data_IF_311733728765
#
_entry.id   IF_311733728765
#
_cell.length_a   1.000
_cell.length_b   1.000
_cell.length_c   1.000
_cell.angle_alpha   90.00
_cell.angle_beta   90.00
_cell.angle_gamma   90.00
#
_symmetry.space_group_name_H-M   'P 1'
#
loop_
_entity.id
_entity.type
_entity.pdbx_description
1 polymer ?
#
# COMPACT_ATOMS: atom_id res chain seq x y z
N UNK A 1 -27.27 1.73 8.25
CA UNK A 1 -25.83 1.51 7.44
C UNK A 1 -24.63 1.85 7.84
N UNK A 2 -24.37 0.62 7.81
CA UNK A 2 -22.76 0.58 7.73
C UNK A 2 -22.01 1.56 6.82
N UNK A 3 -21.20 2.22 7.22
CA UNK A 3 -19.93 3.09 6.82
C UNK A 3 -18.69 1.36 5.84
N UNK A 4 -18.52 1.83 5.00
CA UNK A 4 -17.48 1.32 3.96
C UNK A 4 -16.15 2.45 5.02
N UNK A 5 -15.05 1.45 5.28
CA UNK A 5 -13.73 2.55 5.39
C UNK A 5 -13.09 2.75 4.25
N UNK A 6 -12.61 3.58 3.96
CA UNK A 6 -11.84 3.96 2.76
C UNK A 6 -10.10 4.49 3.39
N UNK A 7 -9.43 3.92 2.30
CA UNK A 7 -8.10 3.62 2.45
C UNK A 7 -7.31 4.08 0.86
N UNK A 8 -5.86 4.49 1.41
CA UNK A 8 -5.60 4.36 -0.31
C UNK A 8 -4.02 4.06 0.09
N UNK A 9 -3.62 3.27 -1.21
CA UNK A 9 -1.99 2.82 -1.05
C UNK A 9 -1.45 2.87 -2.32
N UNK A 10 0.00 3.32 -2.29
CA UNK A 10 0.71 3.34 -3.29
C UNK A 10 1.37 1.96 -3.20
N UNK A 11 1.73 1.62 -5.05
CA UNK A 11 2.54 0.69 -5.64
C UNK A 11 3.91 1.58 -6.18
N UNK A 12 4.98 1.45 -5.31
CA UNK A 12 6.22 2.30 -5.60
C UNK A 12 7.15 1.07 -6.75
N UNK A 13 6.96 1.78 -7.93
CA UNK A 13 7.27 0.23 -8.86
C UNK A 13 8.99 1.04 -9.63
N UNK A 14 10.00 0.53 -9.27
CA UNK A 14 11.33 0.80 -9.44
C UNK A 14 11.78 -0.48 -10.45
N UNK A 15 12.15 -0.26 -11.38
CA UNK A 15 12.32 -1.47 -12.58
C UNK A 15 11.05 -2.64 -12.65
N UNK A 16 11.77 -3.67 -12.06
CA UNK A 16 10.67 -5.30 -11.92
C UNK A 16 10.53 -4.91 -10.50
N UNK A 17 10.63 -4.12 -9.52
CA UNK A 17 10.68 -4.62 -8.19
C UNK A 17 9.69 -3.52 -7.90
N UNK A 18 8.89 -3.57 -6.50
CA UNK A 18 7.91 -3.21 -5.55
C UNK A 18 8.23 -3.06 -4.41
N UNK A 19 8.38 -1.86 -3.78
CA UNK A 19 8.51 -1.10 -2.57
C UNK A 19 7.27 -1.65 -1.56
N UNK A 20 7.69 -2.73 0.09
CA UNK A 20 6.81 -2.89 0.11
C UNK A 20 7.22 -3.00 1.67
N UNK A 21 6.20 -2.91 2.67
CA UNK A 21 6.95 -3.01 4.17
C UNK A 21 5.71 -3.53 5.26
N UNK A 22 6.57 -3.70 5.83
CA UNK A 22 5.95 -4.96 7.05
C UNK A 22 5.53 -4.66 7.92
N UNK A 23 4.50 -4.50 8.42
CA UNK A 23 3.51 -3.99 9.61
C UNK A 23 3.84 -4.50 10.95
N UNK A 24 4.04 -3.50 12.07
CA UNK A 24 4.75 -3.89 12.98
C UNK A 24 3.75 -5.06 13.64
N UNK A 25 3.89 -5.52 14.24
CA UNK A 25 3.56 -6.42 15.20
C UNK A 25 2.36 -6.21 16.25
N UNK A 26 2.37 -5.49 16.96
CA UNK A 26 1.13 -4.45 17.85
C UNK A 26 -0.04 -3.78 17.04
N UNK A 27 0.08 -3.47 15.33
CA UNK A 27 -1.18 -2.68 14.75
C UNK A 27 -1.80 -3.97 13.99
N UNK A 28 -2.61 -3.25 13.37
CA UNK A 28 -3.27 -3.75 11.73
C UNK A 28 -2.49 -5.05 11.23
N UNK A 29 -3.27 -6.09 11.48
CA UNK A 29 -2.32 -6.96 10.13
C UNK A 29 -0.96 -6.92 10.68
N UNK A 30 -0.83 -7.43 11.83
CA UNK A 30 0.56 -7.74 12.11
C UNK A 30 1.21 -8.78 11.61
N UNK A 31 2.62 -7.95 11.29
CA UNK A 31 3.39 -8.63 10.53
C UNK A 31 3.31 -9.33 8.88
N UNK A 32 2.33 -8.67 8.65
CA UNK A 32 2.37 -8.85 7.22
C UNK A 32 3.07 -7.80 6.39
N UNK A 33 3.47 -8.08 5.10
CA UNK A 33 4.00 -7.35 4.33
C UNK A 33 2.79 -6.73 3.24
N UNK A 34 2.48 -5.17 3.07
CA UNK A 34 1.74 -4.44 2.28
C UNK A 34 2.30 -3.25 1.55
N UNK A 35 1.63 -2.47 0.60
CA UNK A 35 2.38 -1.27 0.01
C UNK A 35 1.72 -0.53 0.90
N UNK A 36 2.41 0.77 1.10
CA UNK A 36 2.40 1.84 2.01
C UNK A 36 1.05 2.32 1.43
N UNK A 37 0.59 2.65 2.94
CA UNK A 37 -0.81 3.34 2.89
C UNK A 37 -1.50 3.03 3.83
N UNK A 38 -2.93 3.93 4.04
CA UNK A 38 -3.26 3.90 5.28
C UNK A 38 -4.96 4.38 5.19
N UNK A 39 -5.64 5.12 6.37
CA UNK A 39 -6.84 5.19 6.24
C UNK A 39 -7.10 6.51 5.98
N UNK A 40 -8.36 6.99 4.80
CA UNK A 40 -8.26 8.05 4.52
C UNK A 40 -9.35 8.73 5.32
N UNK A 41 -8.79 10.56 5.89
CA UNK A 41 -9.84 10.76 6.81
C UNK A 41 -11.35 11.30 6.03
N UNK A 42 -12.26 11.78 6.81
CA UNK A 42 -13.63 11.95 6.08
C UNK A 42 -13.15 12.76 5.09
N UNK A 43 -13.90 12.96 3.99
CA UNK A 43 -14.22 13.53 2.65
C UNK A 43 -12.50 13.55 2.27
N UNK A 44 -11.42 12.94 2.62
CA UNK A 44 -10.58 13.42 1.85
C UNK A 44 -10.69 12.52 0.72
N UNK A 45 -9.65 13.47 -0.33
CA UNK A 45 -9.38 12.65 -1.59
C UNK A 45 -8.95 11.78 -1.29
N UNK A 46 -8.43 10.46 -2.14
CA UNK A 46 -7.71 9.39 -2.36
C UNK A 46 -6.23 9.58 -2.66
N UNK A 47 -6.43 10.81 -3.39
CA UNK A 47 -4.79 10.98 -3.74
C UNK A 47 -4.16 11.85 -2.69
N UNK A 48 -4.82 12.57 -1.96
CA UNK A 48 -4.08 13.20 -0.89
C UNK A 48 -4.01 12.56 -0.08
N UNK A 49 -4.81 11.74 0.41
CA UNK A 49 -4.81 10.53 1.60
C UNK A 49 -3.31 9.97 1.11
N UNK A 50 -3.12 9.45 -0.18
CA UNK A 50 -1.72 8.91 0.13
C UNK A 50 -0.43 9.69 0.09
N UNK A 51 -1.11 10.57 -0.02
CA UNK A 51 0.58 11.77 -0.11
C UNK A 51 0.75 11.93 1.25
N UNK A 52 -0.23 11.98 2.20
CA UNK A 52 0.05 12.19 3.54
C UNK A 52 0.21 11.36 4.23
N UNK A 53 -0.71 9.87 4.11
CA UNK A 53 0.01 8.52 4.65
C UNK A 53 1.53 8.01 3.85
N UNK A 54 1.91 8.27 3.55
CA UNK A 54 3.14 7.78 2.46
C UNK A 54 4.26 8.97 3.50
N UNK A 55 3.97 10.38 3.33
CA UNK A 55 4.77 10.99 3.95
C UNK A 55 4.89 10.77 5.60
N UNK A 56 3.92 10.86 5.90
CA UNK A 56 3.66 10.06 7.34
C UNK A 56 4.71 8.73 7.80
N UNK A 57 4.53 7.84 6.70
CA UNK A 57 5.17 6.46 7.09
C UNK A 57 6.55 6.34 6.82
N UNK A 58 6.98 7.16 5.51
CA UNK A 58 8.59 7.20 5.38
C UNK A 58 9.43 8.12 5.35
N UNK A 59 8.67 9.49 5.47
CA UNK A 59 9.03 10.76 5.47
C UNK A 59 9.41 11.24 4.15
N UNK A 60 8.86 10.81 3.05
CA UNK A 60 9.45 10.83 1.43
C UNK A 60 8.05 11.44 1.50
N UNK A 61 7.89 12.64 0.17
CA UNK A 61 6.95 13.40 -0.45
C UNK A 61 6.69 12.13 -2.25
N UNK A 62 5.31 12.22 -2.39
CA UNK A 62 5.46 11.40 -3.71
C UNK A 62 5.12 12.33 -4.71
N UNK A 63 5.92 12.25 -5.76
CA UNK A 63 6.24 12.96 -7.16
C UNK A 63 4.53 12.84 -7.32
N UNK A 64 4.37 13.52 -8.74
CA UNK A 64 3.17 13.89 -9.14
C UNK A 64 2.58 13.25 -10.38
N UNK A 65 3.46 12.07 -10.06
CA UNK A 65 2.69 11.41 -11.51
C UNK A 65 2.17 9.81 -11.14
N UNK A 66 1.38 9.74 -9.87
CA UNK A 66 0.56 9.25 -9.34
C UNK A 66 -0.43 8.69 -10.20
N UNK A 67 -1.03 7.31 -10.65
CA UNK A 67 -1.67 7.38 -11.45
C UNK A 67 -2.78 6.10 -10.68
N UNK A 68 -3.78 5.63 -10.97
CA UNK A 68 -5.43 4.94 -9.90
C UNK A 68 -5.08 4.14 -11.16
N UNK A 69 -4.83 3.05 -10.41
CA UNK A 69 -4.37 1.58 -10.68
C UNK A 69 -5.31 0.58 -10.72
N UNK A 70 -6.28 0.59 -10.01
CA UNK A 70 -7.12 -0.33 -9.08
C UNK A 70 -7.42 -0.18 -7.70
N UNK A 71 -8.39 -0.95 -7.54
CA UNK A 71 -9.29 -1.33 -6.08
C UNK A 71 -8.89 -2.50 -5.28
N UNK A 72 -8.67 -2.69 -4.10
CA UNK A 72 -8.52 -3.92 -3.22
C UNK A 72 -10.01 -3.46 -2.34
N UNK A 73 -10.66 -4.73 -2.03
CA UNK A 73 -12.14 -4.71 -1.65
C UNK A 73 -12.01 -5.55 -0.57
N UNK A 74 -12.37 -5.15 0.85
CA UNK A 74 -12.37 -6.18 1.56
C UNK A 74 -13.70 -6.51 2.46
N UNK A 75 -13.74 -7.32 2.74
CA UNK A 75 -15.78 -7.81 2.51
C UNK A 75 -15.70 -8.62 4.34
N UNK A 76 -16.89 -8.83 4.42
CA UNK A 76 -16.70 -9.98 5.64
C UNK A 76 -16.68 -11.10 5.35
N UNK A 77 -16.79 -11.73 6.76
CA UNK A 77 -15.97 -12.90 6.75
C UNK A 77 -17.25 -14.14 6.28
N UNK A 78 -18.21 -13.42 5.69
CA UNK A 78 -19.11 -14.26 4.63
C UNK A 78 -19.86 -13.64 3.75
N UNK A 79 -18.69 -12.56 3.38
CA UNK A 79 -18.62 -12.07 1.52
C UNK A 79 -20.13 -11.17 1.31
N UNK A 80 -21.03 -11.12 2.64
CA UNK A 80 -22.10 -10.74 1.74
C UNK A 80 -22.00 -8.75 1.88
N UNK A 81 -21.02 -8.15 2.74
CA UNK A 81 -21.32 -6.53 2.93
C UNK A 81 -19.44 -6.30 2.43
N UNK A 82 -19.17 -5.35 2.13
CA UNK A 82 -18.11 -4.71 1.64
C UNK A 82 -17.78 -3.70 2.97
N UNK A 83 -16.65 -3.98 3.74
CA UNK A 83 -16.17 -3.54 5.01
C UNK A 83 -15.59 -2.74 4.65
N UNK A 84 -14.32 -3.01 3.65
CA UNK A 84 -12.96 -1.63 3.43
C UNK A 84 -13.08 -1.38 1.65
N UNK A 85 -12.61 -0.12 1.38
CA UNK A 85 -12.46 -0.36 -0.20
C UNK A 85 -10.78 0.54 -0.23
N UNK A 86 -9.60 -0.35 -0.93
CA UNK A 86 -8.69 0.95 -0.41
C UNK A 86 -8.50 0.94 -2.29
N UNK A 87 -8.15 2.45 -2.73
CA UNK A 87 -7.25 2.88 -3.98
C UNK A 87 -5.96 2.79 -4.07
N UNK A 88 -5.91 2.31 -5.01
CA UNK A 88 -4.12 1.82 -5.55
C UNK A 88 -3.90 2.31 -6.15
N UNK A 89 -2.39 3.61 -5.79
CA UNK A 89 -1.80 4.39 -6.92
C UNK A 89 -0.71 3.15 -7.41
N UNK A 90 -0.45 3.99 -8.77
CA UNK A 90 1.30 3.68 -9.05
C UNK A 90 2.13 4.71 -9.20
N UNK A 91 3.27 4.77 -8.81
CA UNK A 91 5.06 5.64 -8.83
C UNK A 91 5.72 4.85 -9.55
N UNK A 92 6.04 5.02 -10.73
CA UNK A 92 7.25 4.64 -10.95
C UNK A 92 8.35 5.35 -10.67
N UNK A 93 9.53 4.60 -10.26
CA UNK A 93 10.70 5.53 -10.10
C UNK A 93 11.91 5.24 -10.74
N UNK A 94 12.77 5.87 -11.03
CA UNK A 94 14.21 4.91 -11.56
C UNK A 94 15.28 4.87 -10.27
N UNK A 95 14.81 4.76 -9.30
CA UNK A 95 15.55 4.53 -8.14
C UNK A 95 14.97 3.81 -7.35
N UNK A 96 15.54 3.30 -6.32
CA UNK A 96 15.13 2.76 -5.18
C UNK A 96 14.69 4.00 -3.98
N UNK A 97 13.61 4.00 -3.04
CA UNK A 97 13.89 4.86 -2.26
C UNK A 97 13.66 4.22 -0.80
N UNK A 98 14.50 4.53 -0.04
CA UNK A 98 14.61 3.84 1.18
C UNK A 98 14.07 4.62 2.25
N UNK A 99 12.94 4.21 2.58
CA UNK A 99 11.84 4.95 3.53
C UNK A 99 12.32 5.01 5.06
N UNK A 100 12.49 6.31 5.65
CA UNK A 100 13.10 6.44 6.76
C UNK A 100 12.03 6.62 7.60
N UNK A 101 12.05 5.25 8.19
CA UNK A 101 10.71 4.74 9.56
C UNK A 101 11.89 5.72 10.96
N UNK A 102 13.10 6.27 10.85
CA UNK A 102 13.16 6.39 12.03
C UNK A 102 12.59 8.30 12.67
N UNK A 103 12.61 8.84 11.25
CA UNK A 103 12.24 9.87 11.10
C UNK A 103 11.04 10.14 10.56
N UNK A 104 10.28 9.44 10.53
CA UNK A 104 8.80 9.37 9.73
C UNK A 104 7.76 9.53 11.07
N UNK A 105 6.64 10.55 11.10
CA UNK A 105 5.83 10.40 11.54
C UNK A 105 5.14 9.56 12.56
N UNK A 106 4.60 8.25 11.16
CA UNK A 106 3.89 6.82 11.80
C UNK A 106 4.90 6.08 11.31
N UNK A 107 6.54 6.38 10.92
CA UNK A 107 7.21 5.62 11.09
C UNK A 107 7.26 3.68 11.93
N UNK A 108 7.03 4.07 12.53
CA UNK A 108 6.79 2.79 14.10
C UNK A 108 5.66 1.82 13.52
N UNK A 109 4.69 2.47 12.33
CA UNK A 109 3.52 1.38 11.77
C UNK A 109 4.50 0.38 11.32
N UNK A 110 5.81 0.16 10.68
CA UNK A 110 6.29 -0.79 10.05
C UNK A 110 7.29 -1.16 10.71
N UNK A 111 7.93 -2.42 10.58
CA UNK A 111 8.89 -2.61 11.30
C UNK A 111 10.37 -2.28 10.06
N UNK A 112 9.89 -2.66 8.88
CA UNK A 112 10.81 -2.62 7.94
C UNK A 112 10.38 -2.63 6.50
N UNK A 113 11.24 -2.21 5.54
CA UNK A 113 10.76 -1.80 4.14
C UNK A 113 11.80 -2.77 2.93
N UNK A 114 11.36 -3.19 1.72
CA UNK A 114 12.10 -3.36 0.89
C UNK A 114 11.19 -3.98 -0.67
N UNK A 115 13.03 -4.35 -1.33
CA UNK A 115 11.86 -4.37 -2.41
C UNK A 115 12.29 -5.46 -3.11
N UNK A 116 10.95 -6.09 -3.30
CA UNK A 116 10.40 -7.43 -4.15
C UNK A 116 10.36 -7.68 -5.51
N UNK A 117 10.36 -8.59 -6.10
CA UNK A 117 10.37 -9.02 -7.92
C UNK A 117 8.76 -9.57 -7.48
N UNK A 118 8.40 -10.05 -8.36
CA UNK A 118 7.61 -10.60 -9.09
C UNK A 118 7.51 -12.09 -8.50
N UNK A 119 8.53 -12.60 -8.47
CA UNK A 119 8.91 -14.22 -7.98
C UNK A 119 8.99 -14.46 -6.73
N UNK A 120 9.32 -12.82 -5.85
CA UNK A 120 9.73 -13.22 -4.16
C UNK A 120 8.50 -12.65 -3.43
N UNK A 121 7.19 -12.16 -4.25
CA UNK A 121 6.24 -11.49 -3.46
C UNK A 121 5.79 -11.92 -2.09
N UNK A 122 6.17 -11.59 -0.78
CA UNK A 122 6.01 -11.90 0.46
C UNK A 122 4.64 -12.07 0.65
N UNK A 123 4.10 -12.45 0.04
CA UNK A 123 2.24 -12.11 0.88
C UNK A 123 1.84 -14.18 0.18
N UNK A 124 1.59 -14.11 1.55
CA UNK A 124 1.14 -15.80 2.16
C UNK A 124 -0.17 -16.38 0.98
N UNK A 125 -0.63 -15.50 0.92
CA UNK A 125 -2.08 -16.09 -0.28
C UNK A 125 -1.86 -15.67 -1.46
N UNK A 126 -0.91 -15.89 -2.26
CA UNK A 126 -0.93 -15.47 -3.84
C UNK A 126 -2.35 -15.14 -4.73
N UNK A 127 -3.51 -15.34 -4.12
CA UNK A 127 -4.68 -15.47 -4.72
C UNK A 127 -5.48 -13.78 -3.94
N UNK A 128 -4.67 -13.11 -3.24
CA UNK A 128 -5.19 -12.09 -2.43
C UNK A 128 -5.28 -10.71 -3.42
N UNK A 129 -6.05 -10.17 -3.53
CA UNK A 129 -6.24 -9.14 -4.57
C UNK A 129 -5.26 -8.48 -4.80
N UNK A 130 -4.49 -8.02 -3.42
CA UNK A 130 -3.27 -6.67 -3.65
C UNK A 130 -2.44 -7.60 -4.61
N UNK A 131 -2.46 -8.62 -4.31
CA UNK A 131 -0.91 -9.76 -4.98
C UNK A 131 -1.14 -9.89 -6.08
N UNK A 132 -2.22 -10.10 -6.49
CA UNK A 132 -2.57 -10.22 -7.85
C UNK A 132 -2.19 -8.90 -8.55
N UNK A 133 -2.97 -7.88 -7.96
CA UNK A 133 -2.89 -6.81 -8.54
C UNK A 133 -1.24 -6.23 -9.24
N UNK A 134 -0.22 -6.16 -7.86
CA UNK A 134 0.99 -6.25 -8.14
C UNK A 134 1.54 -6.89 -9.16
N UNK A 135 1.27 -8.61 -8.89
CA UNK A 135 1.47 -9.22 -9.70
C UNK A 135 1.63 -8.53 -11.28
N UNK A 136 0.29 -8.59 -11.90
CA UNK A 136 0.06 -7.79 -13.35
C UNK A 136 0.42 -6.50 -13.41
N UNK A 137 0.75 -5.36 -12.39
CA UNK A 137 1.50 -4.52 -12.81
C UNK A 137 3.23 -4.80 -12.81
N UNK A 138 3.71 -5.49 -12.70
CA UNK A 138 5.55 -6.24 -12.16
C UNK A 138 5.35 -6.72 -13.73
N UNK A 139 4.46 -7.43 -14.10
CA UNK A 139 4.55 -8.42 -15.50
C UNK A 139 4.40 -7.36 -16.59
N UNK A 140 3.73 -6.31 -16.39
CA UNK A 140 3.27 -5.35 -17.63
C UNK A 140 4.57 -4.80 -18.24
N UNK A 141 4.72 -4.61 -19.60
CA UNK A 141 5.57 -4.11 -20.21
C UNK A 141 5.39 -2.88 -20.72
#
# INVERSE_FOLDING_TARGET
>A
MKEVKRYSGVIVKCGDEVLLCKRNATGSLPGQWSIPGGSLEKDEHPMDGIEREFKEETNYTLDNDLKLVGFVKRYNRDGSEMKGLMYVFLMETDKRINPDLENAFDGDEHTECGYFDVENLPFDDKDDQLCRLITRILKKD
#
